data_IF_312030435060
#
_entry.id   IF_312030435060
#
_cell.length_a   1.000
_cell.length_b   1.000
_cell.length_c   1.000
_cell.angle_alpha   90.00
_cell.angle_beta   90.00
_cell.angle_gamma   90.00
#
_symmetry.space_group_name_H-M   'P 1'
#
loop_
_entity.id
_entity.type
_entity.pdbx_description
1 polymer ?
#
# COMPACT_ATOMS: atom_id res chain seq x y z
N UNK A 1 4.07 -0.38 26.34
CA UNK A 1 3.63 0.61 24.68
C UNK A 1 2.64 -0.27 23.94
N UNK A 2 1.61 0.40 23.72
CA UNK A 2 0.87 0.03 22.38
C UNK A 2 1.25 0.09 20.89
N UNK A 3 1.96 -0.74 20.22
CA UNK A 3 2.41 -0.98 19.09
C UNK A 3 1.02 -0.64 17.87
N UNK A 4 0.40 0.57 18.01
CA UNK A 4 -0.18 0.48 17.23
C UNK A 4 -0.20 0.10 15.73
N UNK A 5 -0.75 -1.86 15.61
CA UNK A 5 -1.17 -2.09 14.29
C UNK A 5 -2.35 -1.16 13.54
N UNK A 6 -1.69 -0.79 12.20
CA UNK A 6 -2.68 -0.40 11.45
C UNK A 6 -3.49 -1.10 11.22
N UNK A 7 -4.88 -0.69 11.06
CA UNK A 7 -6.35 -1.62 11.23
C UNK A 7 -7.11 -1.05 9.56
N UNK A 8 -7.64 -1.70 8.92
CA UNK A 8 -8.22 -1.60 8.10
C UNK A 8 -7.53 -1.03 6.73
N UNK A 9 -8.02 0.39 6.50
CA UNK A 9 -7.31 0.77 5.11
C UNK A 9 -6.24 1.32 5.39
N UNK A 10 -5.20 1.38 6.61
CA UNK A 10 -4.35 1.50 6.88
C UNK A 10 -3.30 0.57 7.16
N UNK A 11 -3.49 -0.44 6.66
CA UNK A 11 -3.19 -2.04 6.51
C UNK A 11 -3.26 -2.55 5.49
N UNK A 12 -1.54 -1.95 4.73
CA UNK A 12 -0.62 -2.01 5.55
C UNK A 12 -0.24 -0.65 4.90
N UNK A 13 0.92 -0.66 6.64
CA UNK A 13 1.34 0.79 6.77
C UNK A 13 2.28 1.57 5.38
N UNK A 14 1.74 2.98 5.25
CA UNK A 14 2.06 3.54 4.33
C UNK A 14 3.76 3.12 4.27
N UNK A 15 4.43 3.02 5.24
CA UNK A 15 6.24 3.20 5.45
C UNK A 15 6.66 2.08 4.75
N UNK A 16 6.45 1.02 4.99
CA UNK A 16 6.19 -0.44 4.19
C UNK A 16 5.76 -0.71 2.97
N UNK A 17 4.65 -0.05 2.76
CA UNK A 17 4.26 0.12 1.30
C UNK A 17 5.40 1.33 0.01
N UNK A 18 6.23 2.02 0.37
CA UNK A 18 7.04 2.70 0.40
C UNK A 18 8.54 2.49 0.28
N UNK A 19 8.50 1.51 1.08
CA UNK A 19 9.77 0.71 0.94
C UNK A 19 9.86 -0.38 -0.21
N UNK A 20 8.92 -0.55 -1.11
CA UNK A 20 8.26 -1.46 -2.03
C UNK A 20 8.43 -0.18 -3.46
N UNK A 21 8.78 0.74 -3.24
CA UNK A 21 8.54 2.07 -4.33
C UNK A 21 9.41 2.77 -4.63
N UNK A 22 9.42 3.86 -5.71
CA UNK A 22 10.20 4.77 -5.20
C UNK A 22 9.35 6.34 -5.58
N UNK A 23 8.52 6.23 -5.19
CA UNK A 23 7.62 7.06 -5.53
C UNK A 23 6.46 7.08 -4.76
N UNK A 24 5.49 7.40 -4.11
CA UNK A 24 4.15 7.93 -3.83
C UNK A 24 3.00 7.36 -5.05
N UNK A 25 3.84 8.44 -6.40
CA UNK A 25 3.10 8.08 -7.48
C UNK A 25 3.10 6.75 -8.36
N UNK A 26 4.19 6.23 -8.23
CA UNK A 26 4.49 5.04 -8.41
C UNK A 26 3.76 3.76 -8.20
N UNK A 27 3.82 3.83 -6.34
CA UNK A 27 2.91 3.12 -5.74
C UNK A 27 1.29 3.14 -6.11
N UNK A 28 0.78 4.37 -6.13
CA UNK A 28 -0.78 4.41 -6.72
C UNK A 28 -0.91 3.37 -8.03
N UNK A 29 0.06 3.73 -9.26
CA UNK A 29 -0.16 3.65 -10.44
C UNK A 29 0.09 1.49 -10.26
N UNK A 30 1.10 1.26 -9.50
CA UNK A 30 1.22 -0.02 -9.28
C UNK A 30 0.26 -1.20 -8.65
N UNK A 31 -0.41 -0.50 -7.52
CA UNK A 31 -1.77 -1.14 -6.84
C UNK A 31 -2.70 -0.86 -7.82
N UNK A 32 -3.11 0.26 -8.14
CA UNK A 32 -3.97 0.28 -9.30
C UNK A 32 -4.18 -0.53 -10.78
N UNK A 33 -3.42 -0.88 -11.25
CA UNK A 33 -2.66 -1.73 -12.38
C UNK A 33 -3.16 -2.79 -11.65
N UNK A 34 -2.49 -3.57 -10.50
CA UNK A 34 -2.73 -4.78 -9.52
C UNK A 34 -4.32 -4.91 -9.69
N UNK A 35 -4.85 -4.16 -8.99
CA UNK A 35 -6.46 -4.17 -8.85
C UNK A 35 -7.16 -4.69 -9.48
N UNK A 36 -6.54 -3.90 -10.88
CA UNK A 36 -8.00 -4.36 -12.05
C UNK A 36 -7.34 -5.89 -12.55
N UNK A 37 -6.28 -6.18 -12.74
CA UNK A 37 -6.13 -7.80 -12.65
C UNK A 37 -6.69 -8.37 -12.23
N UNK A 38 -6.95 -8.19 -10.17
CA UNK A 38 -7.77 -8.64 -9.72
C UNK A 38 -8.77 -9.23 -9.93
N UNK A 39 -9.59 -8.32 -10.60
CA UNK A 39 -11.14 -7.29 -10.75
C UNK A 39 -11.38 -8.10 -11.89
N UNK A 40 -10.46 -8.64 -12.77
CA UNK A 40 -10.78 -9.11 -14.52
C UNK A 40 -10.96 -10.98 -14.54
#
# INVERSE_FOLDING_TARGET
MSSARPEGITHPSIDALLEKTDSKYSLVIYASKRARQINA
#
